data_IF_335972874213
#
_entry.id   IF_335972874213
#
_cell.length_a   1.000
_cell.length_b   1.000
_cell.length_c   1.000
_cell.angle_alpha   90.00
_cell.angle_beta   90.00
_cell.angle_gamma   90.00
#
_symmetry.space_group_name_H-M   'P 1'
#
loop_
_entity.id
_entity.type
_entity.pdbx_description
1 polymer ?
#
# COMPACT_ATOMS: atom_id res chain seq x y z
N UNK A 1 -19.52 -9.56 2.48
CA UNK A 1 -18.95 -10.90 1.81
C UNK A 1 -19.02 -11.70 1.45
N UNK A 2 -20.14 -12.24 2.20
CA UNK A 2 -21.18 -13.45 1.82
C UNK A 2 -21.67 -13.77 0.56
N UNK A 3 -22.27 -12.33 0.04
CA UNK A 3 -22.66 -12.97 -1.00
C UNK A 3 -21.84 -12.64 -2.30
N UNK A 4 -20.72 -12.05 -2.06
CA UNK A 4 -19.58 -12.42 -3.21
C UNK A 4 -19.04 -13.80 -3.38
N UNK A 5 -19.27 -14.54 -2.59
CA UNK A 5 -18.11 -15.86 -1.48
C UNK A 5 -19.59 -17.09 -2.68
N UNK A 6 -20.47 -16.74 -2.56
CA UNK A 6 -22.07 -17.61 -2.81
C UNK A 6 -22.01 -17.39 -4.39
N UNK A 7 -21.79 -16.48 -5.04
CA UNK A 7 -21.52 -16.09 -6.24
C UNK A 7 -20.09 -17.04 -6.81
N UNK A 8 -18.85 -16.78 -5.97
CA UNK A 8 -17.88 -17.56 -6.37
C UNK A 8 -18.21 -19.23 -6.68
N UNK A 9 -19.01 -19.78 -5.51
CA UNK A 9 -19.10 -20.83 -5.34
C UNK A 9 -20.29 -21.53 -5.95
N UNK A 10 -21.21 -20.51 -6.64
CA UNK A 10 -22.34 -20.56 -7.57
C UNK A 10 -21.75 -20.35 -9.20
N UNK A 11 -20.58 -20.56 -9.44
CA UNK A 11 -19.55 -20.11 -10.24
C UNK A 11 -20.62 -19.28 -10.97
N UNK A 12 -20.78 -18.07 -10.96
CA UNK A 12 -21.57 -17.30 -11.15
C UNK A 12 -20.51 -16.21 -12.12
N UNK A 13 -19.51 -16.04 -10.92
CA UNK A 13 -18.12 -15.43 -11.52
C UNK A 13 -17.59 -15.60 -12.70
N UNK A 14 -17.58 -14.95 -13.75
CA UNK A 14 -17.03 -15.30 -15.44
C UNK A 14 -15.66 -16.50 -14.77
N UNK A 15 -16.23 -17.69 -15.76
CA UNK A 15 -15.46 -18.75 -15.63
C UNK A 15 -13.84 -18.81 -15.34
N UNK A 16 -13.38 -19.78 -14.66
CA UNK A 16 -11.78 -20.04 -14.93
C UNK A 16 -11.36 -20.56 -15.84
N UNK A 17 -11.99 -20.37 -17.11
CA UNK A 17 -11.10 -21.24 -18.12
C UNK A 17 -10.89 -20.15 -19.40
N UNK A 18 -11.96 -18.44 -19.20
CA UNK A 18 -11.72 -17.84 -20.47
C UNK A 18 -10.76 -16.36 -19.88
N UNK A 19 -10.20 -15.97 -18.90
CA UNK A 19 -9.41 -14.98 -18.67
C UNK A 19 -8.27 -15.47 -17.51
N UNK A 20 -7.07 -15.11 -17.81
CA UNK A 20 -5.92 -15.34 -16.91
C UNK A 20 -6.40 -14.21 -15.66
N UNK A 21 -6.16 -14.73 -14.36
CA UNK A 21 -6.51 -14.03 -13.50
C UNK A 21 -5.21 -13.44 -12.94
N UNK A 22 -4.55 -12.66 -13.30
CA UNK A 22 -3.20 -12.06 -13.24
C UNK A 22 -2.76 -11.55 -11.58
N UNK A 23 -4.00 -11.33 -11.07
CA UNK A 23 -4.04 -10.41 -9.71
C UNK A 23 -2.63 -9.36 -9.81
N UNK A 24 -2.37 -9.65 -8.35
CA UNK A 24 -1.38 -8.43 -7.90
C UNK A 24 -0.13 -8.44 -9.56
N UNK A 25 0.02 -9.46 -9.96
CA UNK A 25 1.47 -9.17 -10.77
C UNK A 25 1.15 -8.46 -12.38
N UNK A 26 -0.34 -8.64 -12.76
CA UNK A 26 -1.16 -7.79 -13.73
C UNK A 26 -0.83 -6.52 -13.16
N UNK A 27 -1.93 -6.15 -11.98
CA UNK A 27 -1.82 -5.16 -11.26
C UNK A 27 -0.68 -3.95 -11.05
N UNK A 28 0.42 -4.81 -10.56
CA UNK A 28 1.52 -4.04 -10.35
C UNK A 28 2.55 -3.79 -11.82
N UNK A 29 2.01 -4.74 -13.20
CA UNK A 29 2.15 -4.06 -14.38
C UNK A 29 1.53 -2.62 -14.31
N UNK A 30 0.07 -2.85 -14.67
CA UNK A 30 -0.10 -1.49 -15.20
C UNK A 30 -0.08 -0.18 -14.32
N UNK A 31 0.26 -0.29 -13.20
CA UNK A 31 0.30 1.00 -12.23
C UNK A 31 2.29 1.39 -12.89
N UNK A 32 2.97 0.18 -12.70
CA UNK A 32 4.18 0.78 -13.29
C UNK A 32 4.07 1.72 -14.44
N UNK A 33 3.43 0.73 -15.88
CA UNK A 33 3.51 1.16 -16.79
C UNK A 33 2.65 3.24 -16.96
N UNK A 34 1.77 3.29 -15.69
CA UNK A 34 1.16 4.43 -15.67
C UNK A 34 2.12 5.41 -14.80
N UNK A 35 3.56 4.90 -14.63
CA UNK A 35 4.09 5.69 -13.37
C UNK A 35 3.72 6.42 -11.92
N UNK A 36 2.98 5.34 -11.46
CA UNK A 36 1.62 5.49 -10.37
C UNK A 36 2.75 5.06 -9.55
N UNK A 37 3.43 5.65 -8.29
CA UNK A 37 3.90 5.29 -6.58
C UNK A 37 3.05 4.41 -6.16
N UNK A 38 2.89 3.45 -5.50
CA UNK A 38 2.52 2.42 -4.91
C UNK A 38 3.28 2.96 -3.25
N UNK A 39 2.09 2.73 -2.29
CA UNK A 39 2.49 2.65 -0.87
C UNK A 39 2.19 1.08 -0.36
N UNK A 40 3.21 0.27 -0.28
CA UNK A 40 3.16 -1.44 0.07
C UNK A 40 2.40 -0.83 2.05
N UNK A 41 2.08 -2.37 2.40
CA UNK A 41 1.88 -2.09 3.61
C UNK A 41 2.80 -2.23 4.59
N UNK A 42 4.01 -2.53 4.00
CA UNK A 42 5.67 -2.15 4.56
C UNK A 42 6.14 -0.73 4.77
N UNK A 43 5.43 -0.05 3.69
CA UNK A 43 5.75 1.37 3.78
C UNK A 43 4.95 2.11 4.52
N UNK A 44 3.98 1.91 4.46
CA UNK A 44 2.72 2.10 5.70
C UNK A 44 3.29 2.16 6.94
N UNK A 45 3.50 1.05 7.58
CA UNK A 45 4.27 0.90 8.64
C UNK A 45 5.88 1.53 9.13
N UNK A 46 6.44 1.71 7.99
CA UNK A 46 7.16 3.02 8.35
C UNK A 46 6.59 4.39 8.85
N UNK A 47 5.50 4.99 8.08
CA UNK A 47 4.86 6.43 8.19
C UNK A 47 4.19 6.16 9.62
N UNK A 48 3.75 4.98 9.84
CA UNK A 48 2.65 4.61 11.13
C UNK A 48 4.36 4.44 12.75
N UNK A 49 5.64 4.04 12.06
CA UNK A 49 6.85 3.94 12.84
C UNK A 49 7.22 5.41 13.24
N UNK A 50 7.05 6.23 12.03
CA UNK A 50 7.57 7.81 12.22
C UNK A 50 6.79 9.26 13.37
N UNK A 51 5.07 8.53 12.77
CA UNK A 51 4.61 8.98 13.22
C UNK A 51 4.55 9.22 14.79
N UNK A 52 4.43 7.32 14.80
CA UNK A 52 4.33 7.17 16.77
C UNK A 52 5.92 7.89 17.21
N UNK A 53 7.10 7.82 16.41
CA UNK A 53 7.97 8.65 17.05
C UNK A 53 8.26 9.87 17.37
N UNK A 54 7.49 10.41 16.44
CA UNK A 54 6.97 12.08 16.48
C UNK A 54 6.01 12.73 17.89
N UNK A 55 5.13 11.79 18.04
CA UNK A 55 4.18 11.58 18.76
C UNK A 55 4.92 11.16 20.15
N UNK A 56 5.90 10.34 20.39
CA UNK A 56 6.58 9.93 21.67
C UNK A 56 7.19 11.67 22.03
N UNK A 57 7.87 11.98 21.52
CA UNK A 57 8.51 12.95 21.86
C UNK A 57 7.92 14.38 22.36
N UNK A 58 6.09 14.64 21.85
CA UNK A 58 5.39 15.38 22.37
C UNK A 58 4.35 15.05 23.39
N UNK A 59 4.73 14.05 23.81
CA UNK A 59 3.65 12.98 24.62
C UNK A 59 2.36 12.86 24.28
N UNK A 60 1.91 12.74 22.84
CA UNK A 60 0.77 12.17 22.00
C UNK A 60 1.09 10.93 21.76
N UNK A 61 0.29 10.17 21.25
CA UNK A 61 -0.01 8.32 20.57
C UNK A 61 0.70 8.71 19.78
N UNK A 62 0.26 9.78 18.62
CA UNK A 62 0.94 9.83 17.28
C UNK A 62 1.26 11.09 17.27
N UNK A 63 1.84 11.87 16.41
CA UNK A 63 2.04 12.96 15.52
C UNK A 63 2.03 13.18 14.21
N UNK A 64 0.87 13.26 13.09
CA UNK A 64 0.39 12.93 11.96
C UNK A 64 1.68 13.62 11.23
N UNK A 65 1.78 12.91 9.59
CA UNK A 65 2.53 13.62 8.95
C UNK A 65 1.57 14.26 8.45
N UNK A 66 1.15 15.30 7.50
CA UNK A 66 0.30 16.09 7.07
C UNK A 66 0.62 16.60 5.57
N UNK A 67 1.80 16.21 4.93
CA UNK A 67 2.04 16.36 3.86
C UNK A 67 2.39 15.45 2.93
N UNK A 68 2.62 15.23 1.70
CA UNK A 68 2.67 14.56 0.48
C UNK A 68 4.45 13.97 0.68
N UNK A 69 4.91 15.28 0.73
CA UNK A 69 6.58 15.23 1.10
C UNK A 69 7.04 14.49 1.93
N UNK A 70 6.66 14.56 3.54
CA UNK A 70 6.69 13.85 4.54
C UNK A 70 6.32 12.34 4.50
N UNK A 71 5.17 12.01 4.04
CA UNK A 71 4.49 10.54 3.79
C UNK A 71 5.73 10.03 2.86
N UNK A 72 5.57 10.62 1.75
CA UNK A 72 6.53 9.85 0.94
C UNK A 72 8.23 9.81 1.67
N UNK A 73 8.65 10.60 2.44
CA UNK A 73 10.22 10.49 2.64
C UNK A 73 10.30 9.48 3.73
N UNK A 74 9.33 9.31 4.66
CA UNK A 74 8.95 8.66 5.78
C UNK A 74 8.83 6.80 5.04
N UNK A 75 8.43 6.45 3.70
CA UNK A 75 8.56 5.78 3.12
C UNK A 75 9.71 5.22 2.40
N UNK A 76 10.67 5.51 2.39
CA UNK A 76 12.36 5.67 1.69
C UNK A 76 13.21 5.08 2.62
N UNK A 77 13.90 4.25 2.56
CA UNK A 77 14.92 3.99 2.78
C UNK A 77 16.05 4.66 3.20
N UNK A 78 16.62 4.83 4.02
CA UNK A 78 17.96 5.37 4.36
C UNK A 78 18.90 5.46 3.09
N UNK A 79 18.24 6.15 2.22
CA UNK A 79 19.33 7.07 1.23
C UNK A 79 20.41 7.97 2.32
N UNK A 80 20.74 7.51 3.17
CA UNK A 80 22.26 8.37 3.34
C UNK A 80 22.57 8.50 1.70
N UNK A 81 22.72 10.04 1.85
CA UNK A 81 23.36 11.19 1.01
C UNK A 81 24.73 10.80 1.45
N UNK A 82 25.32 9.42 1.48
CA UNK A 82 26.96 9.59 1.48
C UNK A 82 27.39 10.28 0.12
N UNK A 83 28.11 10.99 0.54
CA UNK A 83 28.98 12.56 -0.48
C UNK A 83 30.03 12.11 -1.31
#
# INVERSE_FOLDING_TARGET
>A
VSSILEDLENGVLISSTAALKPGRNGLLKLLHDRNVRIVSFNDWEKIDSEERRLGSLRNKPREKLATWNELLTATAEGTEYST
#
